data_IF_366480266733
#
_entry.id   IF_366480266733
#
_cell.length_a   1.000
_cell.length_b   1.000
_cell.length_c   1.000
_cell.angle_alpha   90.00
_cell.angle_beta   90.00
_cell.angle_gamma   90.00
#
_symmetry.space_group_name_H-M   'P 1'
#
loop_
_entity.id
_entity.type
_entity.pdbx_description
1 polymer ?
#
# COMPACT_ATOMS: atom_id res chain seq x y z
N UNK A 1 12.18 -1.63 -2.15
CA UNK A 1 11.23 -2.81 -2.45
C UNK A 1 11.81 -3.06 -0.68
N UNK A 2 12.57 -4.63 -1.04
CA UNK A 2 12.64 -5.21 0.07
C UNK A 2 13.22 -4.48 1.76
N UNK A 3 13.64 -3.51 1.29
CA UNK A 3 14.75 -2.78 2.59
C UNK A 3 13.02 -1.59 3.26
N UNK A 4 12.19 -1.24 2.39
CA UNK A 4 10.94 -0.96 3.27
C UNK A 4 9.76 -1.50 3.34
N UNK A 5 9.57 -2.89 3.19
CA UNK A 5 8.36 -3.72 3.30
C UNK A 5 8.83 -4.79 4.06
N UNK A 6 8.13 -5.49 4.44
CA UNK A 6 8.42 -6.80 5.59
C UNK A 6 8.40 -8.09 4.56
N UNK A 7 8.72 -7.83 2.92
CA UNK A 7 8.89 -8.78 2.12
C UNK A 7 9.73 -10.24 2.49
N UNK A 8 10.54 -10.12 2.97
CA UNK A 8 11.43 -11.13 3.55
C UNK A 8 11.28 -11.85 4.99
N UNK A 9 9.91 -11.43 5.50
CA UNK A 9 8.75 -12.21 6.47
C UNK A 9 8.02 -12.92 5.85
N UNK A 10 7.41 -12.47 4.83
CA UNK A 10 6.33 -12.79 4.31
C UNK A 10 6.87 -14.17 3.11
N UNK A 11 7.96 -14.05 2.57
CA UNK A 11 8.30 -15.33 2.29
C UNK A 11 8.95 -16.31 2.79
N UNK A 12 8.86 -16.10 4.47
CA UNK A 12 9.04 -16.69 5.10
C UNK A 12 7.63 -17.54 6.13
N UNK A 13 6.65 -17.17 5.40
CA UNK A 13 5.10 -17.22 5.85
C UNK A 13 5.02 -18.52 4.78
N UNK A 14 4.29 -19.85 5.06
CA UNK A 14 3.60 -20.50 4.25
C UNK A 14 2.37 -19.13 3.97
N UNK A 15 2.23 -18.70 3.27
CA UNK A 15 1.11 -18.01 2.34
C UNK A 15 0.16 -18.87 1.46
N UNK A 16 -0.21 -19.97 1.85
CA UNK A 16 -0.73 -20.79 1.16
C UNK A 16 0.33 -21.84 0.42
N UNK A 17 0.14 -23.36 -0.45
CA UNK A 17 0.88 -24.07 -0.70
C UNK A 17 1.93 -24.15 -1.58
N UNK A 18 2.33 -22.29 -2.35
CA UNK A 18 2.84 -22.06 -3.51
C UNK A 18 3.95 -21.05 -2.78
N UNK A 19 5.41 -21.47 -3.75
CA UNK A 19 6.11 -20.55 -3.22
C UNK A 19 6.41 -18.82 -3.53
N UNK A 20 6.80 -18.07 -2.63
CA UNK A 20 6.65 -16.82 -3.24
C UNK A 20 7.17 -16.17 -4.52
N UNK A 21 8.66 -16.89 -4.83
CA UNK A 21 8.94 -16.43 -6.04
C UNK A 21 9.08 -17.78 -7.42
N UNK A 22 9.35 -17.57 -8.27
CA UNK A 22 9.21 -18.52 -9.92
C UNK A 22 10.43 -19.65 -9.24
N UNK A 23 12.11 -19.12 -8.56
CA UNK A 23 12.81 -18.97 -8.69
C UNK A 23 13.97 -18.65 -7.76
N UNK A 24 14.84 -19.37 -7.19
CA UNK A 24 15.47 -19.12 -5.73
C UNK A 24 16.42 -17.83 -5.80
N UNK A 25 15.91 -16.62 -6.88
CA UNK A 25 16.72 -15.29 -6.93
C UNK A 25 15.59 -14.26 -6.65
N UNK A 26 16.30 -13.11 -5.99
CA UNK A 26 16.10 -12.10 -5.26
C UNK A 26 15.13 -11.17 -6.30
N UNK A 27 15.72 -11.59 -7.49
CA UNK A 27 15.06 -10.16 -8.58
C UNK A 27 13.67 -9.95 -8.43
N UNK A 28 13.21 -8.70 -8.36
CA UNK A 28 11.73 -8.29 -8.63
C UNK A 28 10.37 -9.14 -9.80
N UNK A 29 11.39 -9.27 -10.49
CA UNK A 29 10.89 -9.78 -11.74
C UNK A 29 10.07 -11.59 -11.76
N UNK A 30 10.87 -12.25 -10.55
CA UNK A 30 10.31 -13.11 -10.15
C UNK A 30 9.16 -13.16 -9.18
N UNK A 31 9.19 -12.47 -8.88
CA UNK A 31 8.27 -12.32 -7.56
C UNK A 31 6.96 -12.04 -8.14
N UNK A 32 5.97 -13.57 -7.23
CA UNK A 32 4.65 -13.17 -7.97
C UNK A 32 3.98 -12.13 -7.28
N UNK A 33 2.80 -11.99 -7.91
CA UNK A 33 1.53 -11.13 -7.34
C UNK A 33 1.18 -10.82 -6.22
N UNK A 34 0.70 -12.36 -5.35
CA UNK A 34 0.40 -12.28 -4.43
C UNK A 34 1.61 -11.54 -3.12
N UNK A 35 2.74 -12.36 -2.99
CA UNK A 35 3.85 -10.95 -2.07
C UNK A 35 4.27 -10.04 -2.56
N UNK A 36 3.61 -9.74 -3.84
CA UNK A 36 4.22 -8.12 -3.81
C UNK A 36 2.96 -7.38 -4.01
N UNK A 37 1.49 -7.48 -4.05
CA UNK A 37 0.64 -6.72 -3.29
C UNK A 37 0.60 -6.79 -1.85
N UNK A 38 0.57 -8.46 -1.01
CA UNK A 38 0.79 -8.36 0.16
C UNK A 38 2.07 -7.51 0.59
N UNK A 39 3.15 -7.17 0.29
CA UNK A 39 4.14 -6.50 1.28
C UNK A 39 3.80 -4.54 1.06
N UNK A 40 3.34 -4.03 0.17
CA UNK A 40 2.55 -3.19 -0.16
C UNK A 40 1.54 -2.60 1.08
N UNK A 41 0.50 -3.58 0.95
CA UNK A 41 -0.52 -3.41 1.73
C UNK A 41 0.40 -3.33 3.08
N UNK A 42 1.34 -4.65 3.78
CA UNK A 42 1.70 -4.45 5.22
C UNK A 42 2.46 -3.03 5.01
N UNK A 43 3.37 -2.48 4.55
CA UNK A 43 3.86 -1.05 4.79
C UNK A 43 3.10 0.49 4.51
N UNK A 44 1.33 0.10 4.23
CA UNK A 44 0.68 0.94 4.22
C UNK A 44 0.48 2.12 3.35
N UNK A 45 1.15 1.36 2.28
CA UNK A 45 1.47 2.39 0.93
C UNK A 45 0.54 1.92 -0.37
N UNK A 46 0.02 0.77 -0.57
CA UNK A 46 -0.86 -0.17 -1.20
C UNK A 46 -0.67 0.41 -2.68
N UNK A 47 0.43 0.29 -2.89
CA UNK A 47 0.68 1.08 -4.59
C UNK A 47 0.09 0.29 -5.54
N UNK A 48 -0.48 -1.06 -5.39
CA UNK A 48 -0.88 -1.98 -6.57
C UNK A 48 -2.31 -1.63 -6.80
N UNK A 49 -2.55 -0.85 -5.76
CA UNK A 49 -4.48 -0.39 -6.35
C UNK A 49 -4.40 0.76 -6.92
N UNK A 50 -3.55 1.97 -6.79
CA UNK A 50 -4.04 3.54 -7.42
C UNK A 50 -2.87 3.97 -8.57
N UNK A 51 -1.71 3.47 -8.09
CA UNK A 51 -0.37 4.16 -8.02
C UNK A 51 0.00 4.37 -10.31
N UNK A 52 -0.37 5.42 -10.51
CA UNK A 52 -0.17 5.73 -11.97
C UNK A 52 -1.64 6.10 -12.32
N UNK A 53 -2.82 6.24 -11.54
CA UNK A 53 -4.31 6.83 -11.83
C UNK A 53 -4.18 8.34 -11.85
N UNK A 54 -4.10 8.64 -11.22
CA UNK A 54 -3.97 10.48 -10.94
C UNK A 54 -2.90 11.06 -12.07
N UNK A 55 -1.46 10.32 -12.54
CA UNK A 55 -0.93 10.51 -13.36
C UNK A 55 -1.12 10.74 -14.64
N UNK A 56 -2.03 9.95 -14.89
CA UNK A 56 -2.48 8.88 -16.45
C UNK A 56 -3.52 10.33 -17.02
N UNK A 57 -4.92 10.41 -15.90
CA UNK A 57 -5.70 10.98 -15.94
C UNK A 57 -5.15 12.82 -16.28
N UNK A 58 -4.43 13.31 -15.21
CA UNK A 58 -3.63 14.88 -15.44
C UNK A 58 -2.64 14.74 -16.94
N UNK A 59 -2.16 13.57 -17.26
CA UNK A 59 -1.79 13.75 -18.51
C UNK A 59 -2.68 13.55 -19.48
N UNK A 60 -3.57 12.79 -19.62
CA UNK A 60 -4.97 13.08 -20.54
C UNK A 60 -5.51 14.30 -20.69
N UNK A 61 -5.86 14.95 -19.76
CA UNK A 61 -6.44 16.32 -19.35
C UNK A 61 -5.43 17.44 -19.85
N UNK A 62 -3.67 17.42 -19.86
CA UNK A 62 -2.72 18.53 -20.02
C UNK A 62 -2.72 18.39 -21.47
N UNK A 63 -2.87 16.73 -21.80
CA UNK A 63 -2.86 17.33 -23.66
C UNK A 63 -4.29 16.93 -24.28
N UNK A 64 -5.46 17.43 -23.38
CA UNK A 64 -6.38 18.14 -24.28
C UNK A 64 -7.47 16.43 -24.90
N UNK A 65 -6.82 15.15 -24.24
CA UNK A 65 -7.20 13.99 -24.97
C UNK A 65 -9.27 13.79 -24.43
N UNK A 66 -8.91 14.45 -22.63
CA UNK A 66 -10.59 14.42 -22.23
C UNK A 66 -10.48 15.43 -21.32
N UNK A 67 -11.48 16.44 -20.46
CA UNK A 67 -11.70 16.93 -19.93
C UNK A 67 -11.84 16.63 -18.64
N UNK A 68 -11.37 17.27 -17.59
CA UNK A 68 -12.15 17.27 -16.09
C UNK A 68 -13.53 16.80 -16.14
N UNK A 69 -14.16 17.82 -16.84
CA UNK A 69 -15.76 17.42 -16.86
C UNK A 69 -16.29 16.31 -18.19
N UNK A 70 -15.53 15.59 -18.84
CA UNK A 70 -15.88 14.70 -19.91
C UNK A 70 -15.52 12.93 -18.55
N UNK A 71 -14.23 13.24 -18.03
CA UNK A 71 -14.06 12.42 -16.66
C UNK A 71 -15.31 12.37 -15.77
N UNK A 72 -15.58 13.28 -15.33
CA UNK A 72 -17.45 13.37 -14.58
C UNK A 72 -18.55 12.45 -14.93
N UNK A 73 -18.29 13.29 -16.36
CA UNK A 73 -19.73 12.92 -17.14
C UNK A 73 -19.44 11.11 -17.40
N UNK A 74 -17.89 10.40 -17.84
CA UNK A 74 -17.44 9.21 -18.10
C UNK A 74 -18.07 8.23 -16.85
N UNK A 75 -17.73 8.66 -15.51
CA UNK A 75 -18.11 8.02 -14.11
C UNK A 75 -19.54 7.99 -13.60
N UNK A 76 -19.99 9.04 -14.40
CA UNK A 76 -21.71 8.76 -14.24
C UNK A 76 -22.68 7.88 -15.02
N UNK A 77 -22.18 7.71 -16.40
CA UNK A 77 -22.49 7.22 -17.50
C UNK A 77 -21.67 5.79 -17.75
N UNK A 78 -20.51 5.23 -17.58
CA UNK A 78 -20.05 3.96 -17.58
C UNK A 78 -19.42 3.68 -16.35
N UNK A 79 -20.31 2.02 -15.84
CA UNK A 79 -20.32 1.25 -15.02
C UNK A 79 -18.82 1.12 -15.01
N UNK A 80 -17.99 0.90 -15.91
CA UNK A 80 -16.93 0.22 -15.77
C UNK A 80 -15.60 1.36 -15.48
N UNK A 81 -15.59 2.39 -15.64
CA UNK A 81 -14.89 3.93 -15.19
C UNK A 81 -15.73 4.38 -13.75
N UNK A 82 -16.44 4.02 -13.10
CA UNK A 82 -16.91 3.92 -11.50
C UNK A 82 -16.61 3.24 -11.25
N UNK A 83 -17.03 1.69 -11.46
CA UNK A 83 -16.36 0.80 -10.80
C UNK A 83 -14.61 0.87 -10.86
N UNK A 84 -13.93 0.61 -11.36
CA UNK A 84 -12.90 1.13 -11.35
C UNK A 84 -12.21 2.66 -10.49
N UNK A 85 -13.26 3.77 -10.74
CA UNK A 85 -12.96 5.42 -9.73
C UNK A 85 -13.29 4.52 -7.97
N UNK A 86 -13.90 3.91 -8.62
CA UNK A 86 -14.69 3.57 -6.83
C UNK A 86 -13.93 2.71 -6.10
N UNK A 87 -12.88 1.77 -6.63
CA UNK A 87 -12.37 0.78 -6.18
C UNK A 87 -10.67 1.50 -6.08
N UNK A 88 -10.03 2.36 -6.62
CA UNK A 88 -9.51 3.21 -6.60
C UNK A 88 -9.39 3.91 -5.44
N UNK A 89 -10.39 4.71 -5.20
CA UNK A 89 -11.07 5.32 -3.82
C UNK A 89 -10.92 4.89 -2.51
N UNK A 90 -11.72 3.35 -2.60
CA UNK A 90 -11.40 2.19 -1.67
C UNK A 90 -10.52 2.27 -1.24
N UNK A 91 -9.06 1.63 -2.45
CA UNK A 91 -7.41 1.86 -1.54
C UNK A 91 -6.81 2.76 -1.32
N UNK A 92 -7.15 4.02 -1.44
CA UNK A 92 -6.44 5.32 -1.61
C UNK A 92 -7.13 5.86 0.14
N UNK A 93 -8.12 5.51 0.17
CA UNK A 93 -8.83 5.59 1.72
C UNK A 93 -8.51 4.52 2.99
N UNK A 94 -7.65 3.24 2.14
CA UNK A 94 -7.04 2.49 3.42
C UNK A 94 -5.21 2.96 3.35
N UNK A 95 -4.21 3.82 2.27
CA UNK A 95 -3.38 4.38 2.54
C UNK A 95 -3.15 5.17 3.25
N UNK A 96 -1.57 5.23 4.05
CA UNK A 96 -1.11 5.76 5.19
C UNK A 96 0.10 6.41 4.67
N UNK A 97 0.47 6.88 4.13
CA UNK A 97 1.47 7.79 3.41
C UNK A 97 2.25 8.36 4.99
N UNK A 98 1.88 8.54 5.90
CA UNK A 98 2.41 8.84 7.65
C UNK A 98 3.28 7.06 7.99
N UNK A 99 2.36 6.47 7.99
CA UNK A 99 3.15 4.94 8.74
C UNK A 99 4.14 4.49 7.22
N UNK A 100 4.05 5.21 5.94
CA UNK A 100 4.69 4.34 4.69
C UNK A 100 5.87 5.38 5.06
N UNK A 101 5.92 6.68 5.38
CA UNK A 101 7.21 7.49 5.68
C UNK A 101 7.92 6.54 6.87
N UNK A 102 7.35 5.78 7.79
CA UNK A 102 8.13 5.12 8.76
C UNK A 102 8.55 3.82 8.75
N UNK A 103 8.24 3.33 7.54
CA UNK A 103 8.85 1.93 7.05
C UNK A 103 9.94 2.69 6.14
N UNK A 104 9.90 3.47 5.47
CA UNK A 104 11.21 4.10 4.38
C UNK A 104 12.50 4.28 5.65
N UNK A 105 12.16 4.39 6.87
CA UNK A 105 13.12 4.70 7.65
C UNK A 105 13.90 3.28 7.77
N UNK A 106 13.46 2.02 7.90
CA UNK A 106 14.04 0.99 7.26
C UNK A 106 15.17 0.59 6.48
N UNK A 107 15.19 1.38 5.30
CA UNK A 107 15.90 1.60 4.57
C UNK A 107 17.53 2.80 4.79
N UNK A 108 17.16 3.52 5.94
CA UNK A 108 18.14 4.17 6.31
C UNK A 108 17.56 5.76 5.61
N UNK A 109 16.31 5.98 4.88
CA UNK A 109 15.74 6.89 4.90
C UNK A 109 16.31 8.19 3.81
N UNK A 110 17.28 7.47 2.39
CA UNK A 110 17.89 8.20 2.15
C UNK A 110 18.23 7.63 0.88
N UNK A 111 18.80 8.45 -0.41
CA UNK A 111 19.42 8.01 -2.03
C UNK A 111 17.95 7.77 -2.59
N UNK A 112 17.97 6.81 -3.20
CA UNK A 112 17.09 6.33 -3.63
C UNK A 112 15.49 5.81 -3.40
N UNK A 113 15.32 5.42 -2.12
CA UNK A 113 14.47 5.13 -1.12
C UNK A 113 13.71 6.33 -0.86
N UNK A 114 14.51 7.18 -0.56
CA UNK A 114 14.20 8.63 -0.26
C UNK A 114 13.07 9.56 -1.55
N UNK A 115 13.80 8.64 -3.05
CA UNK A 115 12.94 9.45 -4.41
C UNK A 115 11.70 8.27 -4.61
N UNK A 116 12.13 7.33 -4.52
CA UNK A 116 10.76 6.17 -4.56
C UNK A 116 9.97 7.02 -3.70
N UNK A 117 10.21 7.01 -2.62
CA UNK A 117 9.08 7.16 -1.16
C UNK A 117 8.23 8.67 -1.76
N UNK A 118 9.28 9.47 -2.20
CA UNK A 118 8.67 10.77 -2.51
C UNK A 118 7.50 11.08 -3.55
N UNK A 119 8.21 9.56 -5.00
CA UNK A 119 7.30 9.81 -6.26
C UNK A 119 5.74 9.10 -5.78
N UNK A 120 5.69 7.70 -4.88
CA UNK A 120 4.79 7.42 -4.30
C UNK A 120 3.50 8.07 -4.03
N UNK A 121 4.53 9.44 -2.75
CA UNK A 121 3.41 10.32 -2.13
C UNK A 121 2.70 11.36 -2.79
N UNK A 122 3.53 12.04 -3.86
CA UNK A 122 3.35 12.74 -5.11
C UNK A 122 2.16 12.49 -5.53
N UNK A 123 1.95 10.74 -5.96
CA UNK A 123 1.13 10.23 -7.02
C UNK A 123 -0.06 9.85 -6.16
N UNK A 124 0.20 9.49 -5.11
CA UNK A 124 -0.68 9.13 -3.74
C UNK A 124 -1.92 10.73 -3.84
N UNK A 125 -1.10 11.75 -3.31
CA UNK A 125 -1.72 13.38 -3.52
C UNK A 125 -2.51 13.61 -4.79
N UNK A 126 -1.80 12.60 -6.16
CA UNK A 126 -2.76 13.05 -7.55
C UNK A 126 -3.48 12.41 -7.68
N UNK A 127 -4.05 11.24 -7.17
CA UNK A 127 -4.53 10.04 -7.61
C UNK A 127 -5.82 10.38 -6.55
N UNK A 128 -5.88 11.21 -5.73
CA UNK A 128 -7.08 11.62 -4.35
C UNK A 128 -7.41 12.47 -4.77
N UNK A 129 -6.53 13.72 -5.34
CA UNK A 129 -7.14 14.77 -5.97
C UNK A 129 -8.04 14.63 -7.42
N UNK A 130 -7.56 13.68 -7.77
CA UNK A 130 -8.36 12.98 -9.16
C UNK A 130 -9.88 12.58 -8.75
N UNK A 131 -9.86 11.46 -8.16
CA UNK A 131 -10.85 10.79 -7.64
C UNK A 131 -11.91 11.80 -7.05
N UNK A 132 -11.96 12.95 -6.16
CA UNK A 132 -12.38 13.96 -5.98
C UNK A 132 -13.33 14.95 -6.79
N UNK A 133 -12.25 15.08 -7.54
CA UNK A 133 -12.75 16.15 -8.79
C UNK A 133 -13.88 15.32 -9.62
N UNK A 134 -13.47 13.91 -10.14
CA UNK A 134 -14.50 13.15 -10.91
C UNK A 134 -15.47 12.48 -9.99
N UNK A 135 -15.36 12.19 -8.58
CA UNK A 135 -16.91 12.29 -7.73
C UNK A 135 -17.59 13.27 -7.58
N UNK A 136 -16.96 14.33 -7.61
CA UNK A 136 -17.67 15.41 -6.93
C UNK A 136 -17.38 15.31 -5.05
N UNK A 137 -16.95 14.73 -4.34
CA UNK A 137 -16.52 14.38 -2.63
C UNK A 137 -15.60 15.40 -2.45
N UNK A 138 -16.03 15.76 -1.11
CA UNK A 138 -15.05 16.56 0.02
C UNK A 138 -13.56 15.33 0.35
N UNK A 139 -14.35 14.42 0.61
CA UNK A 139 -13.82 13.75 1.21
C UNK A 139 -13.62 12.27 0.56
N UNK A 140 -12.88 11.09 0.38
CA UNK A 140 -12.81 9.88 0.34
C UNK A 140 -13.32 9.04 1.03
N UNK A 141 -14.52 8.59 0.23
CA UNK A 141 -15.80 7.52 0.65
C UNK A 141 -16.72 8.72 1.34
N UNK A 142 -17.12 9.66 0.60
CA UNK A 142 -18.22 10.63 1.20
C UNK A 142 -19.77 9.79 1.23
N UNK A 143 -19.66 9.03 -0.39
CA UNK A 143 -20.60 8.34 -0.48
C UNK A 143 -20.86 6.94 0.29
N UNK A 144 -19.64 6.37 0.86
CA UNK A 144 -20.09 5.20 1.34
C UNK A 144 -19.25 5.45 3.25
N UNK A 145 -20.23 6.28 3.97
CA UNK A 145 -20.00 6.77 5.55
C UNK A 145 -19.67 5.33 6.19
N UNK A 146 -20.20 4.22 5.89
CA UNK A 146 -20.20 3.24 6.77
C UNK A 146 -19.34 2.79 7.06
N UNK A 147 -18.01 2.53 5.41
CA UNK A 147 -17.12 2.07 5.47
C UNK A 147 -15.89 3.19 5.99
N UNK A 148 -15.82 4.23 5.38
CA UNK A 148 -15.20 5.60 5.82
C UNK A 148 -15.34 5.37 7.48
N UNK A 149 -16.56 5.05 8.24
CA UNK A 149 -16.22 4.85 9.97
C UNK A 149 -15.63 3.45 10.52
N UNK A 150 -16.09 2.65 9.38
CA UNK A 150 -15.41 1.71 9.47
C UNK A 150 -13.71 1.70 9.58
N UNK A 151 -13.23 2.08 8.47
CA UNK A 151 -12.02 2.28 8.67
C UNK A 151 -10.94 3.43 9.46
N UNK A 152 -11.79 4.28 10.01
CA UNK A 152 -11.53 5.28 10.98
C UNK A 152 -11.25 4.30 12.72
N UNK A 153 -12.43 3.02 12.72
CA UNK A 153 -12.27 2.58 14.23
C UNK A 153 -11.34 1.74 14.06
N UNK A 154 -10.59 1.26 12.43
CA UNK A 154 -9.63 0.03 12.87
C UNK A 154 -7.96 0.62 12.55
N UNK A 155 -8.19 1.81 11.78
CA UNK A 155 -6.53 2.32 12.17
C UNK A 155 -5.82 2.57 13.75
N UNK A 156 -6.58 2.79 14.72
CA UNK A 156 -6.08 2.98 16.02
C UNK A 156 -5.41 1.40 16.27
N UNK A 157 -5.98 0.57 15.84
CA UNK A 157 -5.23 -0.91 16.21
C UNK A 157 -4.60 -1.23 15.09
N UNK A 158 -4.56 -1.25 13.57
CA UNK A 158 -3.69 -1.20 12.80
C UNK A 158 -2.29 -0.70 13.04
N UNK A 159 -2.10 0.91 13.63
CA UNK A 159 -0.73 1.78 13.30
C UNK A 159 -0.20 1.04 14.54
N UNK A 160 -0.32 1.10 15.71
CA UNK A 160 0.44 0.18 16.71
C UNK A 160 1.12 -0.92 16.14
N UNK A 161 0.31 -2.02 15.44
CA UNK A 161 0.67 -3.04 15.24
C UNK A 161 2.08 -2.91 13.83
N UNK A 162 2.06 -1.91 12.80
CA UNK A 162 2.75 -1.01 12.40
C UNK A 162 4.17 -1.12 12.75
N UNK A 163 3.88 0.00 13.90
CA UNK A 163 4.85 0.65 14.17
C UNK A 163 5.49 -0.75 15.16
N UNK A 164 5.03 -1.56 15.67
CA UNK A 164 5.86 -3.01 16.27
C UNK A 164 6.51 -3.37 15.41
N UNK A 165 5.68 -3.88 13.96
CA UNK A 165 6.54 -4.81 13.05
C UNK A 165 7.79 -3.56 12.78
N UNK A 166 7.40 -2.59 12.43
CA UNK A 166 9.02 -1.41 11.74
C UNK A 166 10.14 -2.08 13.15
N UNK A 167 9.69 -1.58 14.03
CA UNK A 167 10.57 -1.83 15.51
C UNK A 167 11.54 -3.34 15.31
N UNK A 168 10.59 -4.49 14.80
CA UNK A 168 11.19 -5.48 15.30
C UNK A 168 11.55 -6.03 13.76
N UNK A 169 11.54 -5.56 12.61
CA UNK A 169 12.00 -5.48 11.17
C UNK A 169 13.63 -5.00 11.46
N UNK A 170 13.63 -4.02 12.41
CA UNK A 170 15.27 -3.21 12.58
C UNK A 170 16.06 -4.46 13.10
N UNK A 171 15.41 -4.96 14.30
CA UNK A 171 16.38 -6.00 15.22
C UNK A 171 16.49 -7.08 14.54
N UNK A 172 15.22 -7.69 14.02
CA UNK A 172 15.38 -8.92 12.93
C UNK A 172 16.68 -9.12 11.74
N UNK A 173 16.63 -7.84 11.27
CA UNK A 173 17.84 -7.42 10.06
C UNK A 173 19.08 -7.28 10.63
N UNK A 174 19.21 -6.28 12.00
CA UNK A 174 20.45 -6.58 12.24
C UNK A 174 21.31 -7.89 12.88
N UNK A 175 22.54 -7.85 11.92
CA UNK A 175 23.31 -9.39 12.19
C UNK A 175 24.26 -9.34 13.03
N UNK A 176 24.31 -8.34 13.93
CA UNK A 176 24.90 -8.06 15.13
C UNK A 176 24.25 -8.52 16.43
N UNK A 177 22.71 -8.33 16.23
CA UNK A 177 21.84 -9.04 16.84
C UNK A 177 22.10 -10.20 17.21
N UNK A 178 23.15 -10.82 17.48
CA UNK A 178 23.55 -12.48 18.19
C UNK A 178 22.05 -12.62 19.15
N UNK A 179 21.24 -13.74 18.41
CA UNK A 179 19.90 -13.67 19.24
C UNK A 179 19.54 -15.08 18.97
N UNK A 180 19.64 -15.94 19.80
CA UNK A 180 18.78 -17.08 20.16
C UNK A 180 17.53 -16.91 20.44
N UNK A 181 16.86 -15.56 19.86
CA UNK A 181 15.68 -15.28 20.60
C UNK A 181 15.14 -15.04 18.76
N UNK A 182 15.61 -15.40 17.54
CA UNK A 182 15.81 -14.89 16.17
C UNK A 182 14.21 -15.60 15.97
N UNK A 183 13.96 -16.51 15.96
CA UNK A 183 12.88 -17.76 15.61
C UNK A 183 11.69 -16.43 16.69
N UNK A 184 11.82 -16.67 18.02
CA UNK A 184 10.26 -15.54 18.45
C UNK A 184 10.29 -14.14 18.15
N UNK A 185 11.33 -13.40 17.82
CA UNK A 185 10.96 -12.56 16.70
C UNK A 185 10.32 -12.83 15.31
N UNK A 186 10.71 -13.41 14.98
CA UNK A 186 10.21 -14.13 13.40
C UNK A 186 8.74 -14.52 13.19
N UNK A 187 8.25 -15.15 14.95
CA UNK A 187 7.17 -15.19 15.34
C UNK A 187 6.11 -14.33 15.49
N UNK A 188 6.79 -13.24 16.03
CA UNK A 188 6.21 -12.21 16.80
C UNK A 188 5.79 -11.22 15.30
N UNK A 189 6.93 -11.16 14.10
CA UNK A 189 6.27 -10.70 13.06
C UNK A 189 5.47 -11.14 11.99
N UNK A 190 5.47 -12.61 12.21
CA UNK A 190 4.22 -13.47 11.51
C UNK A 190 2.80 -12.27 11.97
N UNK A 191 2.90 -12.72 13.77
CA UNK A 191 2.04 -12.15 14.32
C UNK A 191 1.27 -10.66 13.81
N UNK A 192 2.36 -9.91 13.61
CA UNK A 192 2.32 -8.47 13.09
C UNK A 192 1.42 -8.59 12.10
N UNK A 193 1.85 -9.31 10.58
CA UNK A 193 2.06 -9.76 9.48
C UNK A 193 0.11 -9.61 9.34
N UNK A 194 0.23 -11.23 9.98
CA UNK A 194 -1.55 -11.40 10.39
C UNK A 194 -2.55 -10.41 10.82
N UNK A 195 -2.27 -9.54 11.77
CA UNK A 195 -2.80 -8.64 12.08
C UNK A 195 -3.39 -7.35 11.40
N UNK A 196 -2.14 -7.04 10.79
CA UNK A 196 -2.19 -5.66 9.77
C UNK A 196 -2.86 -6.65 8.36
N UNK A 197 -2.90 -7.78 7.94
CA UNK A 197 -3.79 -8.13 7.06
C UNK A 197 -5.11 -8.41 7.42
N UNK A 198 -5.42 -8.62 8.19
CA UNK A 198 -6.51 -8.51 9.10
C UNK A 198 -7.42 -7.61 9.02
N UNK A 199 -6.51 -6.50 9.34
CA UNK A 199 -6.74 -5.17 9.81
C UNK A 199 -6.90 -4.67 8.40
N UNK A 200 -6.71 -4.58 7.55
CA UNK A 200 -6.54 -4.23 5.67
C UNK A 200 -7.74 -4.88 4.98
N UNK A 201 -8.23 -6.03 5.70
CA UNK A 201 -9.09 -7.26 4.48
C UNK A 201 -8.32 -6.64 3.15
N UNK A 202 -9.27 -6.37 1.91
CA UNK A 202 -9.74 -6.33 0.76
C UNK A 202 -8.46 -5.13 0.41
N UNK A 203 -7.40 -5.47 -0.69
CA UNK A 203 -6.74 -4.11 -0.70
C UNK A 203 -6.63 -4.08 -2.33
N UNK A 204 -7.23 -4.94 -3.07
CA UNK A 204 -7.08 -4.32 -4.49
C UNK A 204 -8.14 -5.87 -4.99
#
# INVERSE_FOLDING_TARGET
>A
FRSATPIDVIERIEIGSRPPSRNNGTDLKNLRAIPWVFAWTQNRQLISGWFGFGFALEKAVERGIVSWADLRTIYKKWEFFKALTDNVEMVLSKADMTIGGEYLRLSGGQGTAKKVFKMISEEYERSRRAVLNITGEKNLLDSNPSLQRSLRLRNPYIDPISLVQIKFLQIYRDEKSENGRRQEILDLLRSTVNGIAAGMRNTG
#
